data_IF_825981007310
#
_entry.id   IF_825981007310
#
_cell.length_a   1.000
_cell.length_b   1.000
_cell.length_c   1.000
_cell.angle_alpha   90.00
_cell.angle_beta   90.00
_cell.angle_gamma   90.00
#
_symmetry.space_group_name_H-M   'P 1'
#
loop_
_entity.id
_entity.type
_entity.pdbx_description
1 polymer ?
#
# COMPACT_ATOMS: atom_id res chain seq x y z
N UNK A 1 38.49 12.96 -15.44
CA UNK A 1 38.08 11.58 -14.83
C UNK A 1 36.79 11.45 -15.62
N UNK A 2 36.55 10.11 -15.46
CA UNK A 2 35.32 9.40 -16.70
C UNK A 2 33.87 9.91 -15.99
N UNK A 3 32.98 10.48 -16.68
CA UNK A 3 31.79 9.90 -16.51
C UNK A 3 31.01 8.51 -16.57
N UNK A 4 31.08 8.38 -15.76
CA UNK A 4 29.99 6.71 -15.53
C UNK A 4 28.88 7.20 -16.43
N UNK A 5 29.01 6.82 -18.36
CA UNK A 5 27.40 6.85 -18.77
C UNK A 5 27.21 5.29 -18.29
N UNK A 6 26.47 5.62 -16.91
CA UNK A 6 25.31 4.29 -16.98
C UNK A 6 24.71 3.65 -18.07
N UNK A 7 24.99 2.60 -18.47
CA UNK A 7 24.52 1.63 -19.43
C UNK A 7 23.20 1.26 -18.98
N UNK A 8 22.39 1.87 -19.96
CA UNK A 8 20.71 1.55 -19.78
C UNK A 8 20.40 0.29 -19.80
N UNK A 9 20.20 -0.61 -18.60
CA UNK A 9 20.11 -1.97 -18.68
C UNK A 9 18.65 -2.30 -19.69
N UNK A 10 18.78 -3.11 -19.86
CA UNK A 10 17.55 -3.83 -20.22
C UNK A 10 16.96 -4.98 -19.70
N UNK A 11 15.85 -5.28 -19.26
CA UNK A 11 14.97 -6.92 -18.85
C UNK A 11 16.01 -7.58 -19.38
N UNK A 12 16.74 -8.03 -20.70
CA UNK A 12 17.60 -8.89 -21.79
C UNK A 12 19.04 -8.57 -20.65
N UNK A 13 19.44 -8.09 -20.33
CA UNK A 13 20.62 -7.97 -20.02
C UNK A 13 20.96 -8.72 -18.38
N UNK A 14 19.43 -8.29 -17.85
CA UNK A 14 19.25 -8.77 -16.77
C UNK A 14 19.19 -10.44 -16.54
N UNK A 15 19.75 -11.06 -17.48
CA UNK A 15 19.17 -12.06 -17.50
C UNK A 15 18.00 -12.81 -17.69
N UNK A 16 16.69 -12.24 -17.94
CA UNK A 16 14.85 -12.72 -18.17
C UNK A 16 15.27 -12.96 -19.72
N UNK A 17 14.65 -14.09 -19.35
CA UNK A 17 13.92 -14.64 -20.72
C UNK A 17 13.04 -13.65 -21.75
N UNK A 18 13.02 -14.20 -22.72
CA UNK A 18 12.45 -13.66 -24.08
C UNK A 18 10.63 -13.46 -23.70
N UNK A 19 10.44 -14.10 -23.26
CA UNK A 19 8.98 -14.71 -23.12
C UNK A 19 8.51 -13.29 -21.69
N UNK A 20 9.41 -13.87 -20.70
CA UNK A 20 9.19 -12.59 -19.82
C UNK A 20 9.73 -10.82 -19.70
N UNK A 21 10.22 -11.11 -20.76
CA UNK A 21 10.75 -9.60 -21.55
C UNK A 21 9.21 -9.32 -22.30
N UNK A 22 8.98 -9.61 -23.66
CA UNK A 22 7.51 -9.54 -23.79
C UNK A 22 6.64 -8.88 -22.70
N UNK A 23 6.47 -10.06 -21.82
CA UNK A 23 5.39 -9.86 -20.77
C UNK A 23 5.77 -8.45 -20.32
N UNK A 24 6.63 -8.20 -19.76
CA UNK A 24 6.94 -6.62 -19.28
C UNK A 24 6.73 -5.89 -20.41
N UNK A 25 7.17 -5.65 -21.48
CA UNK A 25 7.03 -4.61 -22.70
C UNK A 25 5.51 -4.30 -22.62
N UNK A 26 4.27 -5.89 -22.81
CA UNK A 26 2.59 -5.18 -23.10
C UNK A 26 2.49 -4.96 -21.44
N UNK A 27 3.17 -4.99 -20.13
CA UNK A 27 2.92 -4.23 -19.33
C UNK A 27 3.37 -2.74 -18.95
N UNK A 28 3.90 -2.57 -20.40
CA UNK A 28 4.69 -1.35 -20.26
C UNK A 28 5.97 -0.90 -19.42
N UNK A 29 6.53 -2.02 -19.04
CA UNK A 29 7.68 -2.09 -18.17
C UNK A 29 9.11 -1.82 -18.99
N UNK A 30 9.19 -0.91 -19.58
CA UNK A 30 10.40 -0.76 -20.74
C UNK A 30 12.04 -1.04 -20.35
N UNK A 31 12.31 -0.25 -18.78
CA UNK A 31 13.42 0.02 -18.46
C UNK A 31 13.59 -0.48 -16.75
N UNK A 32 14.14 -1.47 -16.56
CA UNK A 32 14.19 -1.97 -14.96
C UNK A 32 14.75 -0.88 -14.27
N UNK A 33 13.97 -1.18 -12.94
CA UNK A 33 14.62 -0.05 -11.87
C UNK A 33 15.80 -0.64 -11.28
N UNK A 34 16.34 0.32 -10.80
CA UNK A 34 17.69 0.15 -9.85
C UNK A 34 17.43 -1.04 -8.77
N UNK A 35 16.45 -1.24 -8.19
CA UNK A 35 16.35 -2.61 -7.09
C UNK A 35 15.98 -3.81 -8.23
N UNK A 36 15.41 -3.80 -9.65
CA UNK A 36 15.21 -4.36 -10.52
C UNK A 36 16.49 -5.43 -11.26
N UNK A 37 17.14 -3.85 -11.28
CA UNK A 37 18.98 -4.14 -12.09
C UNK A 37 19.63 -5.10 -10.97
N UNK A 38 19.72 -4.67 -9.99
CA UNK A 38 20.64 -5.04 -8.87
C UNK A 38 19.95 -6.46 -8.23
N UNK A 39 18.87 -6.70 -8.26
CA UNK A 39 18.34 -8.20 -7.59
C UNK A 39 18.24 -9.18 -8.65
N UNK A 40 17.79 -9.12 -9.99
CA UNK A 40 17.33 -10.09 -10.32
C UNK A 40 18.80 -10.64 -10.77
N UNK A 41 19.95 -10.47 -11.60
CA UNK A 41 20.78 -11.05 -11.56
C UNK A 41 21.14 -12.23 -10.56
N UNK A 42 20.98 -11.41 -9.46
CA UNK A 42 20.86 -12.39 -8.48
C UNK A 42 20.26 -13.28 -7.81
N UNK A 43 18.84 -12.89 -8.06
CA UNK A 43 17.86 -13.78 -8.15
C UNK A 43 18.00 -15.41 -9.19
N UNK A 44 18.69 -15.05 -10.03
CA UNK A 44 18.58 -16.09 -11.17
C UNK A 44 19.81 -16.85 -10.91
N UNK A 45 21.00 -16.58 -10.65
CA UNK A 45 21.68 -17.30 -10.02
C UNK A 45 20.77 -17.80 -8.34
N UNK A 46 19.85 -18.24 -8.31
CA UNK A 46 19.56 -19.03 -6.95
C UNK A 46 19.90 -18.58 -5.93
N UNK A 47 20.58 -17.01 -5.25
CA UNK A 47 20.77 -16.62 -3.93
C UNK A 47 19.67 -15.88 -3.24
N UNK A 48 19.58 -16.27 -1.51
CA UNK A 48 18.99 -15.45 -0.87
C UNK A 48 19.27 -13.68 -1.28
N UNK A 49 17.89 -12.94 -1.28
CA UNK A 49 17.89 -11.89 -1.19
C UNK A 49 17.63 -10.41 0.01
N UNK A 50 18.12 -9.81 0.20
CA UNK A 50 17.69 -9.00 0.73
C UNK A 50 17.29 -7.21 0.10
N UNK A 51 16.17 -7.22 -0.44
CA UNK A 51 15.68 -5.53 -1.19
C UNK A 51 15.61 -4.54 -0.10
N UNK A 52 16.53 -3.31 -0.20
CA UNK A 52 15.99 -1.92 0.62
C UNK A 52 15.89 -1.58 -0.31
N UNK A 53 14.96 -0.87 -0.72
CA UNK A 53 14.27 0.02 -1.35
C UNK A 53 12.61 0.52 -1.03
N UNK A 54 12.71 1.61 -1.51
CA UNK A 54 11.53 2.30 -1.00
C UNK A 54 10.59 1.80 -1.60
N UNK A 55 9.17 2.78 -0.91
CA UNK A 55 7.77 2.11 -1.90
C UNK A 55 7.79 2.81 -3.07
N UNK A 56 7.07 1.98 -4.13
CA UNK A 56 7.12 2.45 -5.66
C UNK A 56 8.27 2.33 -6.50
N UNK A 57 9.36 1.76 -5.28
CA UNK A 57 10.50 1.40 -6.13
C UNK A 57 10.72 0.22 -7.06
N UNK A 58 9.53 -0.69 -7.28
CA UNK A 58 9.54 -1.77 -8.55
C UNK A 58 10.11 -3.25 -8.14
N UNK A 59 10.02 -3.09 -6.35
CA UNK A 59 10.08 -4.40 -5.04
C UNK A 59 9.72 -5.68 -5.64
N UNK A 60 8.39 -5.51 -6.37
CA UNK A 60 7.78 -6.51 -7.03
C UNK A 60 7.98 -7.26 -7.96
N UNK A 61 8.44 -6.49 -9.06
CA UNK A 61 9.00 -6.84 -10.02
C UNK A 61 10.35 -7.74 -9.80
N UNK A 62 11.41 -7.39 -8.84
CA UNK A 62 12.43 -7.75 -8.74
C UNK A 62 12.42 -9.05 -7.94
N UNK A 63 11.22 -9.84 -7.40
CA UNK A 63 10.70 -11.11 -7.14
C UNK A 63 10.04 -11.88 -7.46
N UNK A 64 9.10 -11.19 -8.58
CA UNK A 64 7.86 -12.17 -9.53
C UNK A 64 8.69 -12.73 -10.74
N UNK A 65 9.59 -11.65 -11.64
CA UNK A 65 10.38 -12.13 -12.72
C UNK A 65 11.59 -13.58 -12.63
N UNK A 66 12.35 -13.50 -11.44
CA UNK A 66 13.04 -14.58 -11.24
C UNK A 66 12.09 -15.72 -11.03
N UNK A 67 10.94 -15.76 -10.17
CA UNK A 67 9.94 -16.45 -9.95
C UNK A 67 9.34 -17.28 -10.94
N UNK A 68 8.62 -16.51 -11.42
CA UNK A 68 7.96 -16.95 -13.24
C UNK A 68 9.16 -17.92 -14.34
N UNK A 69 10.11 -17.06 -14.22
CA UNK A 69 11.51 -17.83 -14.82
C UNK A 69 11.49 -18.92 -14.37
N UNK A 70 12.12 -19.68 -13.22
CA UNK A 70 11.96 -20.68 -12.38
C UNK A 70 10.94 -21.57 -12.48
N UNK A 71 9.94 -21.30 -13.02
CA UNK A 71 8.56 -21.74 -12.90
C UNK A 71 8.30 -22.15 -14.52
N UNK A 72 8.66 -21.65 -15.27
CA UNK A 72 9.02 -22.11 -16.93
C UNK A 72 10.23 -23.47 -17.33
N UNK A 73 10.34 -23.99 -16.28
CA UNK A 73 11.55 -24.73 -16.00
C UNK A 73 10.44 -26.12 -15.70
N UNK A 74 9.67 -25.87 -14.46
CA UNK A 74 9.07 -26.87 -13.89
C UNK A 74 7.99 -26.08 -13.35
N UNK A 75 6.61 -26.51 -13.59
CA UNK A 75 5.40 -26.11 -12.77
C UNK A 75 4.91 -26.79 -11.68
N UNK A 76 5.80 -27.19 -10.62
CA UNK A 76 5.43 -27.77 -9.76
C UNK A 76 4.04 -26.90 -8.56
N UNK A 77 2.87 -27.78 -8.18
CA UNK A 77 2.42 -27.05 -7.07
C UNK A 77 3.14 -26.64 -6.26
N UNK A 78 2.47 -25.51 -5.48
CA UNK A 78 2.97 -25.04 -4.49
C UNK A 78 4.16 -24.54 -4.21
N UNK A 79 5.01 -23.74 -5.40
CA UNK A 79 6.44 -23.65 -5.76
C UNK A 79 6.61 -22.41 -4.80
N UNK A 80 5.90 -21.33 -4.91
CA UNK A 80 6.15 -20.18 -4.17
C UNK A 80 5.28 -19.42 -3.30
N UNK A 81 5.63 -18.94 -2.14
CA UNK A 81 5.18 -18.99 -0.94
C UNK A 81 5.43 -16.79 -0.82
N UNK A 82 4.34 -15.90 -0.96
CA UNK A 82 4.72 -14.69 -0.45
C UNK A 82 3.62 -14.40 0.73
N UNK A 83 4.50 -13.86 1.54
CA UNK A 83 3.64 -13.13 2.72
C UNK A 83 3.94 -11.56 2.65
N UNK A 84 2.58 -11.25 3.04
CA UNK A 84 2.26 -9.68 2.58
C UNK A 84 1.32 -9.46 4.08
N UNK A 85 1.87 -7.74 5.07
CA UNK A 85 1.23 -7.84 5.79
C UNK A 85 -0.26 -7.04 5.60
N UNK A 86 -0.74 -7.29 4.28
CA UNK A 86 -2.33 -6.57 4.21
C UNK A 86 -2.99 -7.65 3.06
N UNK A 87 -4.05 -7.80 2.99
CA UNK A 87 -4.61 -8.82 1.95
C UNK A 87 -5.07 -7.99 0.83
N UNK A 88 -4.82 -6.41 0.62
CA UNK A 88 -5.13 -5.89 -0.67
C UNK A 88 -3.58 -6.20 -1.40
N UNK A 89 -2.19 -5.67 -0.67
CA UNK A 89 -1.11 -6.10 -1.08
C UNK A 89 -1.05 -7.98 -1.40
N UNK A 90 -1.16 -8.19 -0.89
CA UNK A 90 -1.57 -9.66 -1.05
C UNK A 90 -1.94 -10.13 -2.63
N UNK A 91 -3.20 -9.23 -3.00
CA UNK A 91 -4.26 -9.70 -3.92
C UNK A 91 -3.21 -8.76 -5.20
N UNK A 92 -2.84 -7.48 -4.78
CA UNK A 92 -1.71 -6.54 -5.53
C UNK A 92 -0.69 -7.96 -6.37
N UNK A 93 0.08 -8.29 -5.54
CA UNK A 93 1.00 -9.43 -5.84
C UNK A 93 0.69 -10.46 -6.89
N UNK A 94 -0.84 -11.12 -6.61
CA UNK A 94 -1.45 -12.05 -7.11
C UNK A 94 -1.60 -11.55 -8.76
N UNK A 95 -2.33 -10.64 -8.25
CA UNK A 95 -2.46 -10.33 -10.29
C UNK A 95 -1.44 -9.82 -10.60
N UNK A 96 0.02 -9.16 -10.03
CA UNK A 96 1.42 -9.21 -10.68
C UNK A 96 1.82 -10.70 -11.28
N UNK A 97 1.94 -11.40 -10.46
CA UNK A 97 2.07 -12.91 -11.19
C UNK A 97 0.77 -13.18 -12.17
N UNK A 98 0.06 -13.37 -12.17
CA UNK A 98 -0.86 -13.40 -13.35
C UNK A 98 -0.52 -12.56 -14.70
N UNK A 99 -0.72 -11.31 -14.35
CA UNK A 99 -0.23 -10.24 -15.47
C UNK A 99 1.04 -10.73 -16.54
N UNK A 100 2.41 -11.35 -15.68
CA UNK A 100 3.43 -11.49 -15.94
C UNK A 100 3.27 -12.85 -16.73
N UNK A 101 2.25 -13.73 -15.65
CA UNK A 101 2.45 -15.00 -16.20
C UNK A 101 1.49 -15.60 -17.41
N UNK A 102 0.61 -14.15 -18.30
CA UNK A 102 -0.88 -14.82 -18.35
C UNK A 102 -0.29 -15.70 -19.90
N UNK A 103 0.00 -15.35 -20.14
CA UNK A 103 0.96 -16.40 -21.65
C UNK A 103 1.25 -18.24 -20.89
N UNK A 104 1.22 -18.22 -19.97
CA UNK A 104 2.53 -19.36 -19.27
C UNK A 104 1.56 -20.15 -18.38
N UNK A 105 0.26 -20.25 -18.28
CA UNK A 105 -0.64 -21.25 -17.08
C UNK A 105 -0.55 -20.82 -16.18
N UNK A 106 0.17 -19.93 -15.67
CA UNK A 106 0.42 -19.97 -13.87
C UNK A 106 -0.65 -19.71 -13.70
N UNK A 107 -1.07 -20.86 -11.90
CA UNK A 107 -1.53 -20.85 -11.13
C UNK A 107 -1.19 -19.95 -10.01
N UNK A 108 -2.52 -18.99 -9.28
CA UNK A 108 -1.68 -17.91 -7.85
C UNK A 108 -2.98 -18.29 -7.66
N UNK A 109 -3.19 -18.73 -6.01
CA UNK A 109 -4.36 -18.45 -5.14
C UNK A 109 -4.02 -17.49 -4.39
N UNK A 110 -4.80 -16.85 -3.67
CA UNK A 110 -4.84 -15.26 -2.55
C UNK A 110 -5.43 -16.02 -1.24
N UNK A 111 -4.28 -15.88 -0.37
CA UNK A 111 -5.06 -16.64 1.20
C UNK A 111 -5.03 -15.03 2.17
N UNK A 112 -5.99 -14.85 1.99
CA UNK A 112 -6.53 -13.24 3.20
C UNK A 112 -7.49 -13.78 4.09
N UNK A 113 -7.83 -13.04 4.82
CA UNK A 113 -8.67 -13.26 6.05
C UNK A 113 -10.12 -11.98 5.15
N UNK A 114 -11.48 -12.67 6.03
CA UNK A 114 -12.68 -11.78 5.82
C UNK A 114 -13.10 -12.61 4.08
N UNK A 115 -12.66 -13.00 3.55
CA UNK A 115 -13.24 -13.54 2.52
C UNK A 115 -13.33 -14.86 2.42
N UNK A 116 -14.23 -15.85 1.52
CA UNK A 116 -14.69 -17.06 1.51
C UNK A 116 -13.99 -18.04 2.02
N UNK A 117 -13.88 -18.81 2.89
CA UNK A 117 -12.56 -19.65 3.34
C UNK A 117 -13.19 -21.14 2.20
N UNK A 118 -14.53 -20.90 1.75
CA UNK A 118 -14.56 -22.25 0.69
C UNK A 118 -14.01 -22.06 -0.36
N UNK A 119 -14.13 -20.91 -0.86
CA UNK A 119 -13.33 -20.42 -2.18
C UNK A 119 -12.13 -20.60 -2.01
N UNK A 120 -11.28 -20.67 -0.90
CA UNK A 120 -9.83 -20.58 -0.85
C UNK A 120 -9.19 -21.74 -0.69
N UNK A 121 -10.30 -22.76 -0.36
CA UNK A 121 -10.21 -24.36 -0.42
C UNK A 121 -10.51 -24.96 -1.77
N UNK A 122 -11.38 -24.35 -2.87
CA UNK A 122 -11.62 -24.64 -4.13
C UNK A 122 -10.01 -24.47 -4.81
N UNK A 123 -9.74 -23.20 -4.32
CA UNK A 123 -8.64 -23.05 -5.38
C UNK A 123 -7.21 -23.33 -4.76
N UNK A 124 -7.07 -23.67 -3.66
CA UNK A 124 -6.52 -24.44 -3.10
C UNK A 124 -6.29 -26.08 -4.09
N UNK A 125 -7.53 -26.16 -3.80
CA UNK A 125 -7.94 -28.02 -4.43
C UNK A 125 -7.14 -27.75 -6.03
N UNK A 126 -7.39 -26.81 -6.72
CA UNK A 126 -6.90 -26.54 -8.17
C UNK A 126 -5.14 -26.64 -8.05
N UNK A 127 -4.27 -26.50 -6.84
CA UNK A 127 -2.95 -26.88 -6.92
C UNK A 127 -2.12 -26.03 -7.93
N UNK A 128 -2.12 -24.56 -7.22
CA UNK A 128 -1.73 -23.18 -7.63
C UNK A 128 -0.35 -23.67 -7.66
N UNK A 129 0.34 -22.99 -8.33
CA UNK A 129 2.19 -22.92 -8.35
C UNK A 129 2.62 -21.71 -7.20
N UNK A 130 1.82 -20.70 -7.41
CA UNK A 130 1.96 -19.36 -6.72
C UNK A 130 1.07 -19.11 -5.73
N UNK A 131 1.41 -19.26 -3.98
CA UNK A 131 0.43 -18.75 -2.81
C UNK A 131 0.82 -17.53 -2.59
N UNK A 132 -0.07 -16.46 -2.46
CA UNK A 132 -0.07 -15.17 -1.71
C UNK A 132 -1.05 -14.77 -0.61
N UNK A 133 -0.41 -14.76 0.62
CA UNK A 133 -1.32 -13.94 2.05
C UNK A 133 -0.95 -13.24 2.76
N UNK A 134 -1.88 -13.25 3.62
CA UNK A 134 -1.52 -12.89 5.21
C UNK A 134 -0.83 -13.55 6.01
N UNK A 135 -0.37 -13.59 7.08
CA UNK A 135 0.63 -14.63 7.75
C UNK A 135 -0.74 -15.36 8.62
N UNK A 136 -1.59 -14.49 9.10
CA UNK A 136 -3.22 -15.22 10.28
C UNK A 136 -3.45 -16.69 9.12
N UNK A 137 -4.54 -15.96 7.56
CA UNK A 137 -4.86 -17.01 7.13
C UNK A 137 -3.69 -18.06 6.51
N UNK A 138 -2.44 -17.85 5.96
CA UNK A 138 -1.62 -18.42 5.62
C UNK A 138 -1.35 -20.03 6.53
N UNK A 139 -1.28 -19.63 8.13
CA UNK A 139 -0.96 -20.42 8.96
C UNK A 139 -2.71 -21.38 9.59
N UNK A 140 -4.11 -20.53 9.16
CA UNK A 140 -4.84 -21.29 9.12
C UNK A 140 -5.30 -22.33 8.24
N UNK A 141 -4.92 -22.14 7.10
CA UNK A 141 -5.22 -23.04 5.93
C UNK A 141 -3.78 -23.75 6.17
N UNK A 142 -2.54 -23.64 6.26
CA UNK A 142 -1.42 -24.96 6.69
C UNK A 142 -2.06 -26.13 7.85
N UNK A 143 -2.79 -25.31 8.79
CA UNK A 143 -3.09 -26.29 9.85
C UNK A 143 -4.45 -27.06 9.33
N UNK A 144 -5.29 -26.46 8.83
CA UNK A 144 -6.53 -27.19 9.08
C UNK A 144 -6.97 -27.53 7.22
N UNK A 145 -6.07 -27.07 6.09
CA UNK A 145 -6.58 -27.54 4.61
C UNK A 145 -5.67 -28.87 4.59
N UNK A 146 -6.51 -29.85 4.38
CA UNK A 146 -6.01 -31.40 3.87
C UNK A 146 -5.08 -30.94 2.47
N UNK A 147 -4.00 -31.89 2.57
CA UNK A 147 -3.60 -31.66 1.19
C UNK A 147 -2.70 -30.58 0.83
N UNK A 148 -2.83 -29.26 1.79
CA UNK A 148 -1.67 -28.45 1.72
C UNK A 148 -0.91 -28.02 2.43
N UNK A 149 0.11 -27.84 1.74
CA UNK A 149 1.75 -27.76 2.94
C UNK A 149 2.73 -26.91 2.11
N UNK A 150 3.39 -26.40 2.86
CA UNK A 150 5.01 -26.12 1.95
C UNK A 150 5.97 -27.10 2.10
N UNK A 151 6.12 -28.23 2.40
CA UNK A 151 6.99 -29.38 1.86
C UNK A 151 8.15 -29.21 0.66
N UNK A 152 7.29 -28.84 -0.29
CA UNK A 152 7.78 -29.11 -1.75
C UNK A 152 8.44 -27.44 -1.90
N UNK A 153 7.96 -26.17 -1.71
CA UNK A 153 8.29 -24.75 -1.38
C UNK A 153 9.61 -24.50 -1.84
N UNK A 154 9.64 -23.71 -3.04
CA UNK A 154 11.02 -23.78 -3.73
C UNK A 154 11.39 -22.11 -3.11
N UNK A 155 10.58 -21.33 -3.09
CA UNK A 155 10.64 -19.75 -2.96
C UNK A 155 9.80 -19.26 -1.82
N UNK A 156 10.09 -18.63 -0.77
CA UNK A 156 9.80 -17.74 0.46
C UNK A 156 9.76 -16.18 0.38
N UNK A 157 8.79 -15.71 0.01
CA UNK A 157 8.84 -14.04 -0.12
C UNK A 157 8.47 -13.61 0.94
N UNK A 158 9.02 -12.67 1.80
CA UNK A 158 8.92 -11.77 2.65
C UNK A 158 8.31 -10.12 2.08
N UNK A 159 7.01 -9.89 1.92
CA UNK A 159 7.41 -8.29 1.05
C UNK A 159 6.84 -7.07 2.14
N UNK A 160 6.96 -6.15 2.52
CA UNK A 160 6.91 -5.41 3.46
C UNK A 160 7.55 -5.78 4.33
N UNK A 161 8.31 -6.47 4.80
CA UNK A 161 9.05 -6.76 6.24
C UNK A 161 8.97 -6.30 7.72
N UNK A 162 8.95 -4.98 7.49
CA UNK A 162 9.07 -4.57 8.26
C UNK A 162 7.66 -3.99 8.84
N UNK A 163 6.94 -4.52 8.11
CA UNK A 163 5.26 -4.35 8.77
C UNK A 163 4.83 -5.61 9.17
N UNK A 164 5.58 -7.01 8.58
CA UNK A 164 4.82 -8.09 8.47
C UNK A 164 5.57 -8.10 10.34
N UNK A 165 6.76 -7.69 10.96
CA UNK A 165 7.26 -8.02 12.41
C UNK A 165 6.77 -7.04 13.39
N UNK A 166 4.94 -6.08 13.07
CA UNK A 166 4.18 -5.66 13.95
C UNK A 166 4.25 -7.00 14.96
N UNK A 167 3.58 -6.83 16.37
CA UNK A 167 3.44 -7.27 17.32
C UNK A 167 1.88 -8.52 16.85
N UNK A 168 1.28 -8.16 16.43
CA UNK A 168 -0.02 -8.71 15.62
C UNK A 168 0.72 -9.93 14.59
N UNK A 169 1.75 -10.18 14.20
CA UNK A 169 1.97 -11.30 13.15
C UNK A 169 2.79 -11.87 13.47
N UNK A 170 3.30 -11.52 14.52
CA UNK A 170 5.06 -12.36 14.53
C UNK A 170 4.94 -13.86 15.27
N UNK A 171 3.51 -14.04 15.90
CA UNK A 171 3.68 -15.81 16.16
C UNK A 171 2.92 -16.16 14.90
N UNK A 172 2.21 -15.71 13.98
CA UNK A 172 2.16 -16.57 12.52
C UNK A 172 2.96 -16.60 11.86
N UNK A 173 4.14 -15.47 11.47
CA UNK A 173 4.81 -15.85 10.96
C UNK A 173 5.96 -16.54 11.44
N UNK A 174 6.58 -17.15 12.80
CA UNK A 174 7.70 -17.85 13.74
C UNK A 174 6.58 -19.22 13.35
N UNK A 175 5.14 -19.32 13.07
CA UNK A 175 4.68 -20.80 12.79
C UNK A 175 4.68 -21.23 11.06
N UNK A 176 4.44 -20.06 10.17
CA UNK A 176 5.09 -20.13 8.87
C UNK A 176 6.47 -20.38 8.59
N UNK A 177 7.15 -20.10 9.20
CA UNK A 177 9.19 -20.06 9.21
C UNK A 177 9.55 -21.49 9.53
N UNK A 178 8.58 -22.45 10.65
CA UNK A 178 8.57 -23.53 11.45
C UNK A 178 7.84 -24.41 10.24
N UNK A 179 7.33 -24.18 9.37
CA UNK A 179 6.46 -25.18 8.34
C UNK A 179 6.87 -25.28 6.83
N UNK A 180 7.87 -24.09 7.02
CA UNK A 180 8.53 -24.63 5.16
C UNK A 180 9.51 -25.28 5.56
N UNK A 181 10.32 -25.55 4.55
CA UNK A 181 11.54 -26.16 4.17
C UNK A 181 12.80 -25.09 4.36
N UNK A 182 13.88 -26.16 5.07
CA UNK A 182 15.03 -25.63 5.28
C UNK A 182 15.98 -25.17 4.08
N UNK A 183 15.55 -26.37 2.98
CA UNK A 183 16.51 -25.76 1.29
C UNK A 183 15.69 -25.10 0.82
N UNK A 184 15.33 -23.83 0.54
CA UNK A 184 14.79 -23.16 -0.77
C UNK A 184 15.71 -21.54 -0.54
N UNK A 185 14.92 -20.91 -1.36
CA UNK A 185 15.37 -19.55 -2.06
C UNK A 185 14.47 -18.29 -1.07
N UNK A 186 14.69 -17.39 0.20
CA UNK A 186 14.27 -16.91 0.47
C UNK A 186 14.56 -15.53 0.48
N UNK A 187 13.21 -14.30 -0.25
CA UNK A 187 13.95 -13.17 -0.64
C UNK A 187 12.67 -12.04 0.61
N UNK A 188 13.65 -11.61 0.99
CA UNK A 188 13.30 -10.26 2.12
C UNK A 188 13.20 -9.15 1.74
N UNK A 189 11.86 -8.31 1.34
CA UNK A 189 11.85 -6.85 1.03
C UNK A 189 10.91 -5.96 2.15
N UNK A 190 11.88 -4.72 1.77
CA UNK A 190 11.27 -3.99 2.88
C UNK A 190 11.85 -2.68 2.36
N UNK A 191 11.02 -1.50 3.25
CA UNK A 191 11.17 -0.34 2.90
C UNK A 191 12.31 0.42 4.15
N UNK A 192 12.20 -0.06 5.05
CA UNK A 192 12.94 0.47 6.33
C UNK A 192 13.74 -0.99 7.18
N UNK A 193 15.13 -1.13 7.36
CA UNK A 193 16.01 -1.77 8.00
C UNK A 193 16.04 -1.78 9.53
N UNK A 194 14.64 -2.21 10.44
CA UNK A 194 14.57 -2.05 11.45
C UNK A 194 15.13 -3.32 12.53
N UNK A 195 15.53 -3.13 13.62
CA UNK A 195 16.17 -4.17 14.59
C UNK A 195 15.67 -5.37 14.33
N UNK A 196 14.50 -5.39 14.19
CA UNK A 196 13.41 -6.79 14.16
C UNK A 196 13.14 -7.70 12.59
N UNK A 197 13.49 -6.39 11.67
CA UNK A 197 13.55 -7.03 10.71
C UNK A 197 15.22 -7.51 10.06
N UNK A 198 16.27 -7.01 11.01
CA UNK A 198 17.87 -7.65 10.94
C UNK A 198 17.55 -8.94 12.00
N UNK A 199 16.78 -9.11 12.74
CA UNK A 199 16.51 -10.62 13.42
C UNK A 199 15.77 -11.60 12.75
N UNK A 200 15.03 -11.46 11.75
CA UNK A 200 14.30 -11.99 11.05
C UNK A 200 15.26 -12.22 9.54
N UNK A 201 15.89 -11.41 9.49
CA UNK A 201 16.84 -11.66 8.18
C UNK A 201 18.03 -12.94 8.54
N UNK A 202 18.27 -13.11 9.61
CA UNK A 202 19.54 -14.09 10.21
C UNK A 202 18.73 -15.26 10.75
N UNK A 203 17.63 -15.60 11.13
CA UNK A 203 16.50 -16.55 10.84
C UNK A 203 16.22 -17.08 9.69
N UNK A 204 15.75 -16.51 8.51
CA UNK A 204 15.68 -16.76 7.50
C UNK A 204 16.22 -16.77 6.19
N UNK A 205 17.66 -15.97 6.15
CA UNK A 205 18.18 -16.21 4.98
C UNK A 205 19.73 -17.04 5.22
N UNK A 206 20.08 -17.02 4.27
CA UNK A 206 21.67 -18.16 4.15
C UNK A 206 22.01 -17.11 3.31
N UNK A 207 23.03 -16.67 3.18
CA UNK A 207 24.14 -15.97 2.65
C UNK A 207 23.64 -15.16 1.37
N UNK A 208 22.50 -14.24 2.05
CA UNK A 208 21.95 -13.64 1.49
C UNK A 208 22.81 -12.58 0.65
N UNK A 209 22.46 -11.86 -0.60
CA UNK A 209 22.90 -10.72 -0.98
C UNK A 209 22.02 -9.49 -0.91
N UNK A 210 22.57 -8.76 0.22
CA UNK A 210 22.22 -7.36 0.65
C UNK A 210 22.41 -6.26 -0.54
N UNK A 211 21.50 -5.57 -1.29
CA UNK A 211 20.80 -5.16 -2.39
C UNK A 211 20.44 -3.41 -1.30
N UNK A 212 20.97 -2.43 -1.43
CA UNK A 212 20.73 -1.20 -0.51
C UNK A 212 20.45 -0.22 -1.86
N UNK A 213 19.26 0.19 -2.36
CA UNK A 213 19.42 1.36 -3.18
C UNK A 213 18.69 2.67 -2.45
N UNK A 214 18.82 2.45 -1.44
CA UNK A 214 18.74 3.73 -0.67
C UNK A 214 18.91 4.05 0.98
N UNK A 215 18.79 5.21 1.36
CA UNK A 215 19.80 4.98 3.04
C UNK A 215 18.58 4.67 3.49
N UNK A 216 18.84 3.59 5.11
CA UNK A 216 18.31 3.55 6.15
C UNK A 216 16.50 3.78 6.53
N UNK A 217 16.41 5.48 6.12
CA UNK A 217 15.56 6.14 6.61
C UNK A 217 15.88 6.91 5.05
N UNK A 218 15.08 7.18 3.93
CA UNK A 218 14.97 8.37 2.69
C UNK A 218 13.62 7.95 2.12
N UNK A 219 13.44 9.48 1.44
CA UNK A 219 12.62 9.83 0.27
C UNK A 219 13.01 9.55 -1.00
N UNK A 220 12.22 9.74 -1.59
CA UNK A 220 13.20 10.05 -3.35
C UNK A 220 13.50 11.13 -3.55
N UNK A 221 14.55 11.55 -4.38
CA UNK A 221 14.88 12.84 -4.43
C UNK A 221 14.01 14.25 -5.39
N UNK A 222 12.61 12.94 -6.27
CA UNK A 222 12.21 13.97 -6.56
C UNK A 222 10.45 14.31 -6.13
N UNK A 223 10.95 13.85 -5.03
CA UNK A 223 9.31 14.44 -3.29
C UNK A 223 10.04 16.03 -2.99
N UNK A 224 9.48 17.00 -2.85
CA UNK A 224 9.43 17.94 -2.67
C UNK A 224 8.30 17.67 -1.15
N UNK A 225 9.11 18.22 0.18
CA UNK A 225 8.80 18.34 1.38
C UNK A 225 8.43 19.46 1.86
N UNK A 226 7.01 19.51 2.59
CA UNK A 226 7.44 20.92 3.19
C UNK A 226 6.36 20.78 4.68
N UNK A 227 6.20 21.56 5.64
CA UNK A 227 5.08 21.69 6.73
C UNK A 227 4.71 22.99 6.87
N UNK A 228 3.35 23.20 7.86
CA UNK A 228 2.95 24.31 7.90
C UNK A 228 2.78 24.52 9.74
N UNK A 229 3.51 25.23 10.27
CA UNK A 229 3.27 25.41 11.87
C UNK A 229 1.84 26.59 11.78
N UNK A 230 0.64 25.36 12.42
CA UNK A 230 -0.34 25.81 12.20
C UNK A 230 -0.78 25.25 14.02
N UNK A 231 -1.25 26.62 14.63
CA UNK A 231 -2.37 26.35 15.70
C UNK A 231 -3.21 25.54 15.69
N UNK A 232 -3.49 24.51 16.79
CA UNK A 232 -4.39 23.23 16.23
C UNK A 232 -6.40 23.72 15.96
N UNK A 233 -6.37 24.99 16.53
CA UNK A 233 -7.56 25.60 16.39
C UNK A 233 -7.99 25.63 14.83
N UNK A 234 -7.06 25.74 13.95
CA UNK A 234 -6.79 26.42 12.59
C UNK A 234 -6.89 24.93 11.73
N UNK A 235 -6.20 24.14 12.14
CA UNK A 235 -5.61 23.26 10.82
C UNK A 235 -6.64 22.66 10.32
N UNK A 236 -7.98 22.41 10.57
CA UNK A 236 -9.27 22.42 9.74
C UNK A 236 -9.24 23.62 8.46
N UNK A 237 -9.21 24.60 9.17
CA UNK A 237 -8.77 25.47 7.81
C UNK A 237 -8.02 25.78 6.93
N UNK A 238 -6.57 25.27 7.79
CA UNK A 238 -5.44 25.43 6.59
C UNK A 238 -5.64 24.29 5.74
N UNK A 239 -6.55 22.78 5.97
CA UNK A 239 -6.52 22.07 5.49
C UNK A 239 -7.22 22.18 4.13
N UNK A 240 -8.41 23.05 4.24
CA UNK A 240 -9.29 23.74 3.67
C UNK A 240 -8.88 24.56 2.56
N UNK A 241 -7.95 25.27 3.15
CA UNK A 241 -7.19 26.75 1.85
C UNK A 241 -6.20 25.47 0.97
N UNK A 242 -4.99 24.73 1.71
CA UNK A 242 -4.30 23.97 0.62
C UNK A 242 -5.09 23.24 -0.08
N UNK A 243 -6.12 22.67 0.59
CA UNK A 243 -6.92 21.91 -0.55
C UNK A 243 -7.56 22.62 -2.09
N UNK A 244 -8.19 23.81 -1.20
CA UNK A 244 -8.17 24.80 -2.57
C UNK A 244 -7.69 25.33 -3.42
N UNK A 245 -6.45 25.82 -2.73
CA UNK A 245 -4.92 25.98 -3.70
C UNK A 245 -4.27 25.19 -4.62
N UNK A 246 -4.70 24.07 -4.38
CA UNK A 246 -4.43 22.70 -5.46
C UNK A 246 -5.73 21.99 -5.80
N UNK A 247 -6.86 22.87 -5.91
CA UNK A 247 -7.70 22.20 -6.86
C UNK A 247 -7.35 21.51 -8.22
N UNK A 248 -7.83 20.21 -8.48
CA UNK A 248 -7.74 19.57 -9.29
C UNK A 248 -6.51 18.79 -9.72
N UNK A 249 -6.16 18.53 -8.06
CA UNK A 249 -4.63 17.69 -7.96
C UNK A 249 -5.25 16.19 -7.19
N UNK A 250 -4.53 15.48 -7.93
CA UNK A 250 -5.00 14.29 -6.81
C UNK A 250 -4.53 14.08 -5.43
N UNK A 251 -5.33 14.18 -4.27
CA UNK A 251 -4.90 14.68 -2.90
C UNK A 251 -4.83 13.25 -1.77
N UNK A 252 -3.77 12.77 -1.47
CA UNK A 252 -3.85 11.62 0.04
C UNK A 252 -3.63 12.58 1.11
N UNK A 253 -4.53 12.45 2.19
CA UNK A 253 -4.25 13.32 3.57
C UNK A 253 -4.89 12.05 4.62
N UNK A 254 -3.80 12.10 5.45
CA UNK A 254 -3.66 11.42 6.38
C UNK A 254 -3.54 11.60 7.60
N UNK A 255 -4.63 10.79 8.47
CA UNK A 255 -5.17 11.38 9.76
C UNK A 255 -5.03 10.03 10.62
N UNK A 256 -5.17 10.31 11.72
CA UNK A 256 -4.65 9.52 13.19
C UNK A 256 -5.54 8.20 12.97
N UNK A 257 -6.70 8.67 13.31
CA UNK A 257 -7.58 7.52 13.47
C UNK A 257 -9.00 7.70 12.47
N UNK A 258 -9.77 6.45 12.33
CA UNK A 258 -10.95 6.14 11.31
C UNK A 258 -12.20 7.35 11.67
N UNK A 259 -12.28 8.01 12.74
CA UNK A 259 -13.57 8.94 12.88
C UNK A 259 -13.13 10.02 12.27
N UNK A 260 -11.71 10.51 12.32
CA UNK A 260 -11.37 11.71 11.84
C UNK A 260 -11.44 11.36 9.96
N UNK A 261 -10.60 10.57 9.70
CA UNK A 261 -11.34 10.64 8.54
C UNK A 261 -12.55 10.64 7.36
N UNK A 262 -13.73 9.84 8.88
CA UNK A 262 -14.88 9.93 7.91
C UNK A 262 -15.47 11.38 8.11
N UNK A 263 -15.21 12.27 9.45
CA UNK A 263 -15.87 13.77 9.59
C UNK A 263 -15.12 14.54 8.83
N UNK A 264 -13.63 14.37 8.76
CA UNK A 264 -13.01 15.07 7.40
C UNK A 264 -13.75 14.96 6.14
N UNK A 265 -13.62 14.08 5.48
CA UNK A 265 -14.41 13.27 4.15
C UNK A 265 -15.70 14.50 4.38
N UNK A 266 -16.76 14.44 5.07
CA UNK A 266 -18.05 14.30 4.86
C UNK A 266 -18.10 16.03 5.43
N UNK A 267 -17.05 16.72 5.97
CA UNK A 267 -17.06 18.26 6.16
C UNK A 267 -16.72 18.57 4.73
N UNK A 268 -15.74 18.45 4.20
CA UNK A 268 -14.99 18.77 2.82
C UNK A 268 -15.75 18.74 1.77
N UNK A 269 -16.80 17.50 1.62
CA UNK A 269 -17.66 17.03 0.87
C UNK A 269 -18.90 18.81 1.26
N UNK A 270 -18.99 18.85 2.28
CA UNK A 270 -20.11 19.76 2.25
C UNK A 270 -20.05 21.36 2.38
N UNK A 271 -18.66 21.49 2.04
CA UNK A 271 -17.45 22.83 1.49
C UNK A 271 -17.60 22.43 -0.13
N UNK A 272 -18.35 21.67 -0.75
CA UNK A 272 -17.97 21.62 -2.08
C UNK A 272 -16.30 20.89 -2.74
N UNK A 273 -15.42 20.36 -1.53
CA UNK A 273 -14.76 20.11 -2.08
C UNK A 273 -14.86 17.94 -2.24
N UNK A 274 -14.24 17.17 -3.35
CA UNK A 274 -15.07 16.44 -3.35
C UNK A 274 -13.50 14.82 -3.31
N UNK A 275 -13.89 14.63 -1.34
CA UNK A 275 -13.66 13.81 -0.44
C UNK A 275 -14.62 12.77 -0.56
N UNK A 276 -13.53 11.66 -0.31
CA UNK A 276 -13.63 10.50 -0.57
C UNK A 276 -12.89 9.90 0.99
N UNK A 277 -13.47 8.81 2.15
CA UNK A 277 -12.76 8.45 2.89
C UNK A 277 -12.69 6.52 2.96
N UNK A 278 -11.27 6.50 3.19
CA UNK A 278 -11.18 4.81 3.14
C UNK A 278 -10.14 4.46 4.51
N UNK A 279 -10.50 3.64 5.42
CA UNK A 279 -10.77 3.21 6.75
C UNK A 279 -10.43 1.73 7.31
N UNK A 280 -9.88 1.11 8.09
CA UNK A 280 -9.68 -0.32 8.43
C UNK A 280 -11.14 -0.88 8.77
N UNK A 281 -11.93 0.11 9.11
CA UNK A 281 -13.08 -0.29 9.63
C UNK A 281 -14.41 -0.55 8.69
N UNK A 282 -13.56 -0.19 7.11
CA UNK A 282 -14.90 -0.34 6.11
C UNK A 282 -14.67 -1.54 5.74
N UNK A 283 -15.83 -2.27 5.02
CA UNK A 283 -15.78 -3.59 4.45
C UNK A 283 -14.66 -3.62 3.04
N UNK A 284 -14.20 -4.70 2.70
CA UNK A 284 -13.19 -5.03 1.37
C UNK A 284 -13.63 -4.00 0.61
N UNK A 285 -15.17 -4.39 0.21
CA UNK A 285 -16.09 -4.45 -1.36
C UNK A 285 -15.73 -2.68 -1.34
N UNK A 286 -16.22 -2.14 -0.25
CA UNK A 286 -16.37 -0.52 0.10
C UNK A 286 -15.09 -0.57 0.00
N UNK A 287 -14.06 -0.66 0.33
CA UNK A 287 -12.58 -0.08 0.26
C UNK A 287 -12.02 0.14 -1.61
N UNK A 288 -12.60 -1.13 -2.08
CA UNK A 288 -12.67 -0.89 -3.30
C UNK A 288 -13.33 -0.56 -4.07
N UNK A 289 -14.41 0.11 -3.64
CA UNK A 289 -15.30 0.57 -4.70
C UNK A 289 -15.04 2.42 -4.06
N UNK A 290 -14.68 3.09 -2.82
CA UNK A 290 -13.93 3.90 -2.84
C UNK A 290 -12.67 4.52 -3.46
N UNK A 291 -11.78 3.55 -3.99
CA UNK A 291 -10.46 3.26 -4.45
C UNK A 291 -10.61 3.17 -5.88
N UNK A 292 -11.95 3.25 -6.10
CA UNK A 292 -12.40 2.67 -7.61
C UNK A 292 -12.92 4.46 -8.12
N UNK A 293 -13.36 5.11 -7.94
CA UNK A 293 -13.93 6.15 -7.13
C UNK A 293 -12.59 7.52 -7.09
N UNK A 294 -12.04 6.90 -6.48
CA UNK A 294 -11.14 8.05 -6.50
C UNK A 294 -10.01 7.38 -8.35
N UNK A 295 -9.76 6.17 -8.07
CA UNK A 295 -8.73 6.27 -9.78
C UNK A 295 -9.25 6.90 -11.03
N UNK A 296 -10.62 6.48 -10.88
CA UNK A 296 -12.08 6.90 -11.74
C UNK A 296 -11.69 8.70 -11.74
N UNK A 297 -11.14 9.29 -11.26
CA UNK A 297 -11.43 11.00 -10.91
C UNK A 297 -12.61 11.64 -10.45
N UNK A 298 -13.58 10.83 -9.83
CA UNK A 298 -14.89 10.90 -9.27
C UNK A 298 -14.76 11.49 -8.05
N UNK A 299 -13.67 11.29 -7.37
CA UNK A 299 -13.03 12.24 -6.29
C UNK A 299 -11.68 12.49 -6.49
N UNK A 300 -11.35 13.65 -6.33
CA UNK A 300 -9.52 13.75 -5.93
C UNK A 300 -8.82 14.19 -4.59
N UNK A 301 -9.45 13.76 -4.14
CA UNK A 301 -9.33 14.13 -1.78
C UNK A 301 -9.55 12.35 -1.32
N UNK A 302 -8.74 11.90 -1.44
CA UNK A 302 -8.73 10.15 -1.05
C UNK A 302 -8.27 10.65 1.18
N UNK A 303 -9.52 10.66 1.62
CA UNK A 303 -8.79 10.88 3.28
C UNK A 303 -8.51 9.45 4.38
N UNK A 304 -7.66 9.09 4.83
CA UNK A 304 -7.36 7.79 4.54
C UNK A 304 -6.14 7.57 6.52
N UNK A 305 -6.12 6.18 6.86
CA UNK A 305 -5.15 6.48 7.96
C UNK A 305 -4.34 5.16 7.59
N UNK A 306 -3.03 5.24 7.94
CA UNK A 306 -1.79 4.10 7.81
C UNK A 306 -2.33 2.97 7.32
N UNK A 307 -3.31 2.15 7.87
CA UNK A 307 -3.57 0.73 8.01
C UNK A 307 -3.84 0.71 6.71
N UNK A 308 -5.37 1.60 6.54
CA UNK A 308 -6.19 1.58 5.25
C UNK A 308 -5.35 2.14 3.84
N UNK A 309 -4.41 2.86 3.87
CA UNK A 309 -3.11 3.60 3.34
C UNK A 309 -2.52 2.20 2.58
N UNK A 310 -2.07 1.22 3.37
CA UNK A 310 -0.85 -0.06 3.10
C UNK A 310 -1.95 -0.79 2.33
N UNK A 311 -1.32 -1.51 1.51
CA UNK A 311 -1.80 -2.53 0.25
C UNK A 311 -2.68 -2.27 -0.02
N UNK A 312 -3.24 -1.13 -0.64
CA UNK A 312 -4.39 -0.80 -1.67
C UNK A 312 -3.40 -0.46 -3.06
N UNK A 313 -3.82 -0.54 -3.93
CA UNK A 313 -3.21 0.06 -5.13
C UNK A 313 -3.67 1.43 -5.47
N UNK A 314 -2.58 2.09 -4.81
CA UNK A 314 -3.10 3.60 -4.42
C UNK A 314 -2.51 4.38 -5.41
N UNK A 315 -3.32 4.84 -6.60
CA UNK A 315 -2.38 5.21 -7.83
C UNK A 315 -1.29 6.41 -7.14
N UNK A 316 -0.37 6.58 -7.86
CA UNK A 316 0.73 7.71 -7.79
C UNK A 316 -0.49 9.34 -7.61
N UNK A 317 -0.23 9.60 -6.57
CA UNK A 317 -1.22 11.08 -6.44
C UNK A 317 -0.06 12.21 -6.46
N UNK A 318 -0.14 13.15 -6.70
CA UNK A 318 0.20 14.34 -6.78
C UNK A 318 0.74 14.70 -5.43
N UNK A 319 0.12 14.69 -4.72
CA UNK A 319 -0.07 15.69 -3.08
C UNK A 319 -0.36 15.03 -2.12
N UNK A 320 -0.12 14.45 -1.30
CA UNK A 320 0.26 13.72 0.22
C UNK A 320 0.18 15.20 1.12
N UNK A 321 -1.20 14.72 1.79
CA UNK A 321 -1.30 15.92 3.11
C UNK A 321 -0.95 15.00 4.53
N UNK A 322 -0.06 14.99 5.28
CA UNK A 322 0.16 14.63 6.67
C UNK A 322 -0.78 15.82 7.84
N UNK A 323 -2.11 15.36 7.63
CA UNK A 323 -3.04 16.24 8.74
C UNK A 323 -2.44 16.21 10.03
N UNK A 324 -2.41 14.76 10.44
CA UNK A 324 -1.91 14.72 11.69
C UNK A 324 -0.64 14.12 11.39
N UNK A 325 0.78 14.39 12.24
CA UNK A 325 1.90 13.94 12.03
C UNK A 325 2.14 12.55 12.30
N UNK A 326 2.69 11.52 11.70
CA UNK A 326 2.78 9.75 12.00
C UNK A 326 3.51 10.15 13.54
N UNK A 327 3.60 8.97 14.46
CA UNK A 327 4.17 8.46 15.43
C UNK A 327 5.75 8.21 15.35
N UNK A 328 5.95 7.74 13.98
CA UNK A 328 7.30 6.92 13.60
C UNK A 328 7.83 7.98 12.12
N UNK A 329 8.97 7.69 11.91
CA UNK A 329 9.64 8.28 10.74
C UNK A 329 9.18 7.23 9.84
N UNK A 330 9.08 5.63 10.02
CA UNK A 330 8.74 4.44 9.10
C UNK A 330 7.37 4.79 8.63
N UNK A 331 6.51 5.30 9.30
CA UNK A 331 4.96 5.56 9.12
C UNK A 331 4.82 7.00 7.66
N UNK A 332 5.74 7.78 8.37
CA UNK A 332 6.59 8.89 7.56
C UNK A 332 7.00 9.10 5.75
N UNK A 333 7.84 7.92 5.72
CA UNK A 333 8.39 7.47 4.31
C UNK A 333 7.19 6.63 3.97
N UNK A 334 6.06 6.26 4.34
CA UNK A 334 5.50 4.90 3.67
C UNK A 334 4.23 5.99 3.59
N UNK A 335 3.47 6.68 3.81
CA UNK A 335 2.74 7.70 3.64
C UNK A 335 3.41 8.68 2.74
N UNK A 336 4.18 9.44 2.85
CA UNK A 336 4.71 10.08 1.26
C UNK A 336 5.27 9.25 0.23
N UNK A 337 5.86 8.30 0.31
CA UNK A 337 5.99 7.18 -0.97
C UNK A 337 4.32 6.84 -1.56
N UNK A 338 3.65 7.61 -1.58
CA UNK A 338 2.45 7.48 -1.90
C UNK A 338 2.54 8.69 -3.46
N UNK A 339 3.37 9.50 -3.31
CA UNK A 339 3.79 10.29 -4.37
C UNK A 339 4.78 10.37 -5.27
N UNK A 340 5.55 11.09 -5.79
CA UNK A 340 6.76 11.01 -6.47
C UNK A 340 7.49 9.51 -7.13
N UNK A 341 6.14 8.84 -7.50
CA UNK A 341 6.23 7.33 -8.15
C UNK A 341 7.15 7.57 -9.38
N UNK A 342 7.65 6.54 -10.22
CA UNK A 342 8.22 6.23 -10.90
C UNK A 342 8.97 7.54 -11.76
N UNK A 343 10.10 8.33 -11.00
CA UNK A 343 10.38 9.31 -11.60
C UNK A 343 9.44 10.59 -11.33
N UNK A 344 8.29 10.35 -11.28
CA UNK A 344 7.45 11.85 -11.29
C UNK A 344 7.84 12.52 -10.03
N UNK A 345 7.81 14.07 -10.22
CA UNK A 345 7.72 14.79 -9.03
C UNK A 345 6.22 14.83 -8.09
N UNK A 346 6.39 15.28 -6.71
CA UNK A 346 5.55 14.77 -5.83
C UNK A 346 5.74 15.70 -4.88
N UNK A 347 4.53 16.05 -3.96
CA UNK A 347 4.79 16.99 -3.10
C UNK A 347 4.01 16.30 -1.43
N UNK A 348 5.16 16.53 -1.06
CA UNK A 348 4.07 15.73 0.79
C UNK A 348 3.88 17.57 1.60
N UNK A 349 3.04 17.54 2.47
CA UNK A 349 3.01 18.77 3.08
C UNK A 349 2.52 18.11 4.57
N UNK A 350 2.67 18.47 5.57
CA UNK A 350 2.43 18.45 7.48
C UNK A 350 2.06 19.59 7.47
N UNK A 351 0.66 19.11 8.45
CA UNK A 351 0.26 20.11 9.38
C UNK A 351 0.63 20.24 10.65
N UNK A 352 1.84 20.72 10.95
CA UNK A 352 2.29 20.70 12.59
C UNK A 352 1.63 21.62 13.21
N UNK A 353 1.39 20.85 14.40
CA UNK A 353 0.73 21.99 15.73
C UNK A 353 1.58 22.12 16.77
N UNK A 354 1.47 22.68 17.60
CA UNK A 354 2.41 22.52 18.85
C UNK A 354 2.93 21.71 19.48
N UNK A 355 1.79 20.43 19.84
CA UNK A 355 1.91 19.16 20.12
C UNK A 355 2.54 18.54 19.74
N UNK A 356 2.56 18.51 18.07
CA UNK A 356 3.47 17.41 17.21
C UNK A 356 4.60 17.59 17.07
N UNK A 357 5.01 18.99 16.94
CA UNK A 357 6.29 19.64 17.15
C UNK A 357 7.88 18.61 17.47
N UNK A 358 7.34 17.66 18.51
CA UNK A 358 8.32 16.61 18.90
C UNK A 358 8.27 15.59 18.13
N UNK A 359 7.59 15.02 17.88
CA UNK A 359 7.29 14.03 16.55
C UNK A 359 8.14 14.11 15.38
N UNK A 360 7.47 15.29 15.09
CA UNK A 360 7.63 16.24 13.51
C UNK A 360 9.43 16.52 13.78
N UNK A 361 9.67 16.40 14.76
CA UNK A 361 11.26 16.85 14.94
C UNK A 361 11.96 15.37 14.97
N UNK A 362 11.53 14.08 15.20
CA UNK A 362 11.90 13.11 14.99
C UNK A 362 12.11 12.39 13.97
N UNK A 363 11.47 12.99 13.14
CA UNK A 363 11.08 12.51 11.53
C UNK A 363 12.33 13.21 11.04
N UNK A 364 12.67 14.57 11.11
CA UNK A 364 13.66 15.28 10.15
C UNK A 364 14.94 14.73 10.62
N UNK A 365 15.04 14.57 11.83
CA UNK A 365 16.29 14.30 12.91
C UNK A 365 16.48 12.83 11.67
N UNK A 366 15.62 11.59 11.81
CA UNK A 366 16.03 10.40 11.18
C UNK A 366 15.82 10.58 9.84
N UNK A 367 15.52 11.12 9.07
CA UNK A 367 15.71 11.09 7.79
C UNK A 367 16.69 12.30 7.57
N UNK A 368 17.38 12.79 8.57
CA UNK A 368 18.69 13.72 8.10
C UNK A 368 18.27 15.05 6.86
N UNK A 369 17.01 15.56 7.18
CA UNK A 369 16.81 16.48 6.38
C UNK A 369 15.71 17.65 7.06
N UNK A 370 15.91 18.90 6.60
CA UNK A 370 14.82 19.83 7.25
C UNK A 370 14.01 20.38 6.04
N UNK A 371 12.63 20.49 6.50
CA UNK A 371 11.83 20.26 6.06
C UNK A 371 11.48 21.83 5.47
N UNK A 372 11.24 22.51 4.30
CA UNK A 372 10.76 23.22 3.77
C UNK A 372 9.42 24.34 4.93
N UNK A 373 9.71 25.23 5.60
CA UNK A 373 8.40 25.59 6.66
C UNK A 373 7.58 26.70 5.61
N UNK A 374 6.02 26.25 5.20
CA UNK A 374 5.84 27.48 4.20
C UNK A 374 5.05 28.56 5.51
N UNK A 375 4.63 29.54 4.64
CA UNK A 375 4.02 31.01 6.04
C UNK A 375 2.77 30.13 6.20
N UNK A 376 2.21 29.76 7.24
CA UNK A 376 0.83 30.29 7.59
C UNK A 376 0.27 31.44 7.04
N UNK A 377 -1.39 31.11 6.87
CA UNK A 377 -1.72 32.30 6.13
C UNK A 377 -3.30 32.63 6.84
N UNK A 378 -3.07 33.55 8.16
CA UNK A 378 -3.76 33.58 9.06
C UNK A 378 -4.99 34.08 8.53
N UNK A 379 -5.17 35.30 7.82
CA UNK A 379 -6.51 35.69 7.29
C UNK A 379 -7.08 35.19 6.45
N UNK A 380 -6.43 34.36 5.48
CA UNK A 380 -7.34 32.99 4.90
C UNK A 380 -8.26 32.29 5.55
N UNK A 381 -7.58 31.69 6.68
CA UNK A 381 -8.00 30.50 7.62
C UNK A 381 -9.27 31.21 8.45
N UNK A 382 -9.20 32.66 8.81
CA UNK A 382 -9.71 33.41 9.81
C UNK A 382 -11.82 33.42 8.37
N UNK A 383 -10.96 33.93 7.52
CA UNK A 383 -12.31 33.76 6.37
C UNK A 383 -12.76 32.42 6.11
N UNK A 384 -12.26 31.61 6.18
CA UNK A 384 -13.07 30.23 5.93
C UNK A 384 -13.55 29.51 7.40
N UNK A 385 -13.33 30.08 8.39
CA UNK A 385 -13.43 29.21 9.68
C UNK A 385 -14.89 29.20 10.20
N UNK A 386 -15.82 30.51 9.80
CA UNK A 386 -17.27 29.91 10.11
C UNK A 386 -17.70 28.74 9.08
N UNK A 387 -17.44 28.97 7.99
CA UNK A 387 -18.07 28.20 7.12
C UNK A 387 -17.25 26.43 7.62
N UNK A 388 -16.05 26.62 7.64
CA UNK A 388 -15.71 25.50 8.15
C UNK A 388 -16.01 24.65 9.31
N UNK A 389 -16.66 25.76 10.72
CA UNK A 389 -17.55 25.29 11.54
C UNK A 389 -18.57 24.25 11.87
N UNK A 390 -19.20 25.18 10.68
CA UNK A 390 -20.53 25.14 10.41
C UNK A 390 -20.43 23.72 9.45
N UNK A 391 -19.95 23.63 8.45
CA UNK A 391 -20.11 22.23 7.88
C UNK A 391 -19.47 21.07 8.88
N UNK A 392 -18.39 21.01 9.79
CA UNK A 392 -18.25 20.65 10.71
C UNK A 392 -19.01 19.91 11.65
N UNK A 393 -20.13 21.00 11.92
CA UNK A 393 -20.75 20.60 12.93
C UNK A 393 -22.31 19.92 12.54
N UNK A 394 -22.34 20.17 10.94
CA UNK A 394 -23.59 19.32 10.06
C UNK A 394 -23.32 17.89 9.95
N UNK A 395 -21.88 17.97 9.65
CA UNK A 395 -21.04 16.15 9.50
C UNK A 395 -20.88 15.85 10.65
N UNK A 396 -20.45 16.42 12.28
CA UNK A 396 -20.83 15.78 13.32
C UNK A 396 -22.64 15.06 14.06
N UNK A 397 -23.23 16.08 13.43
CA UNK A 397 -24.86 15.81 13.33
C UNK A 397 -25.33 14.27 13.10
N UNK A 398 -24.76 15.09 11.36
CA UNK A 398 -25.13 13.08 10.36
C UNK A 398 -24.67 11.64 11.36
N UNK A 399 -23.28 11.93 11.50
CA UNK A 399 -22.44 10.83 11.86
C UNK A 399 -23.28 10.46 13.31
N UNK A 400 -23.70 11.01 14.02
CA UNK A 400 -24.74 10.85 15.40
C UNK A 400 -25.71 10.22 15.21
N UNK A 401 -26.02 10.88 13.97
CA UNK A 401 -27.69 10.58 13.62
C UNK A 401 -27.88 8.81 12.96
N UNK A 402 -26.38 8.62 12.06
CA UNK A 402 -26.46 7.53 11.65
C UNK A 402 -25.76 6.24 12.41
N UNK A 403 -25.08 6.81 13.42
CA UNK A 403 -24.22 6.17 14.33
C UNK A 403 -25.57 5.21 15.64
N UNK A 404 -26.84 6.22 15.82
CA UNK A 404 -28.00 5.48 16.74
C UNK A 404 -28.77 4.77 15.75
N UNK A 405 -28.80 4.54 14.18
CA UNK A 405 -30.02 3.85 13.46
C UNK A 405 -28.84 2.56 13.42
N UNK A 406 -27.32 2.62 12.89
CA UNK A 406 -26.77 1.09 13.01
C UNK A 406 -26.91 0.54 14.03
N UNK A 407 -26.84 1.08 15.61
CA UNK A 407 -27.22 0.40 16.80
C UNK A 407 -28.47 -0.38 17.15
N UNK A 408 -29.52 -0.03 15.77
CA UNK A 408 -30.67 -0.11 16.20
C UNK A 408 -31.28 -1.27 14.74
N UNK A 409 -30.42 -1.36 14.08
CA UNK A 409 -30.31 -2.28 12.94
C UNK A 409 -29.07 -3.13 12.59
N UNK A 410 -28.00 -3.45 12.65
CA UNK A 410 -27.11 -3.99 12.66
C UNK A 410 -26.22 -4.14 11.61
N UNK A 411 -26.45 -3.30 11.08
CA UNK A 411 -25.68 -2.73 9.46
C UNK A 411 -24.74 -1.08 9.71
N UNK A 412 -23.93 -2.13 9.13
CA UNK A 412 -22.67 -0.26 9.23
C UNK A 412 -22.99 0.60 7.64
N UNK A 413 -24.12 1.21 7.78
CA UNK A 413 -24.30 2.08 6.46
C UNK A 413 -23.26 3.56 6.66
N UNK A 414 -22.40 2.93 6.24
CA UNK A 414 -21.25 4.12 6.48
C UNK A 414 -21.25 5.48 5.38
N UNK A 415 -21.93 4.93 3.95
CA UNK A 415 -21.85 5.95 2.72
C UNK A 415 -22.99 5.78 1.58
N UNK A 416 -23.91 5.53 1.63
CA UNK A 416 -25.46 5.42 0.98
C UNK A 416 -24.93 7.16 0.34
N UNK A 417 -24.38 7.74 0.89
CA UNK A 417 -24.52 9.55 0.83
C UNK A 417 -23.52 9.69 -0.01
N UNK A 418 -22.40 9.03 -0.12
CA UNK A 418 -21.07 9.08 -1.56
C UNK A 418 -22.04 8.90 -2.42
N UNK A 419 -22.78 7.95 -2.93
CA UNK A 419 -23.75 7.61 -3.68
C UNK A 419 -24.52 8.65 -4.27
N UNK A 420 -25.26 9.37 -3.46
CA UNK A 420 -25.85 10.67 -3.80
C UNK A 420 -25.32 11.76 -3.69
N UNK A 421 -23.76 12.23 -3.11
CA UNK A 421 -23.12 13.28 -3.93
C UNK A 421 -22.75 13.01 -5.11
N UNK A 422 -22.41 11.78 -5.52
CA UNK A 422 -21.58 11.66 -6.88
C UNK A 422 -22.65 11.67 -7.75
N UNK A 423 -23.67 11.22 -7.30
CA UNK A 423 -24.88 11.19 -8.81
C UNK A 423 -24.97 9.28 -9.35
N UNK A 424 -24.50 8.22 -8.02
CA UNK A 424 -23.94 7.60 -9.17
C UNK A 424 -25.77 6.57 -8.81
N UNK A 425 -26.43 6.72 -10.06
CA UNK A 425 -27.88 5.58 -9.26
C UNK A 425 -27.69 4.68 -10.33
N UNK A 426 -27.16 3.34 -9.33
CA UNK A 426 -27.11 2.09 -9.95
C UNK A 426 -28.88 1.70 -10.68
N UNK A 427 -29.30 1.98 -11.52
CA UNK A 427 -30.16 1.46 -12.30
C UNK A 427 -30.42 -0.27 -12.44
N UNK A 428 -30.94 -0.60 -10.94
CA UNK A 428 -31.40 -1.85 -10.86
C UNK A 428 -32.26 -2.29 -12.12
N UNK A 429 -32.33 -2.72 -13.07
CA UNK A 429 -33.37 -3.78 -14.03
C UNK A 429 -33.62 -4.66 -13.60
N UNK A 430 -35.12 -4.41 -12.74
CA UNK A 430 -35.26 -5.87 -12.19
C UNK A 430 -36.33 -5.47 -13.31
N UNK A 431 -35.92 -6.73 -14.19
CA UNK A 431 -36.87 -7.84 -15.18
C UNK A 431 -37.89 -8.24 -14.33
N UNK A 432 -38.90 -7.85 -14.08
CA UNK A 432 -40.31 -8.68 -14.08
C UNK A 432 -40.69 -9.05 -15.09
N UNK A 433 -40.23 -10.17 -15.66
CA UNK A 433 -41.45 -11.46 -16.32
C UNK A 433 -42.59 -11.38 -15.56
N UNK A 434 -43.71 -11.00 -16.16
CA UNK A 434 -44.90 -11.37 -15.71
C UNK A 434 -45.46 -12.31 -17.42
N UNK A 435 -46.13 -12.86 -17.36
CA UNK A 435 -46.64 -13.83 -18.08
C UNK A 435 -45.63 -14.54 -19.19
#
# INVERSE_FOLDING_TARGET
MAEDISVIKTFTDLGVCDKLVEACENLGWKTPSKIQAEAIPHALHGKDLIGLAQTGSGKTGAFVLPILQALLESQPAFFACVVSPTRELAIQIADQFKALGSGFGIKCAVLVGEEDIMEQYINLARLPHIIVGTPGRLVDHLSNTKGFSFHALKYLVLDEADCLLEDKFQKSIDEILDLVPRERKTYLFSATMTRKVQKLQRVCLRNPVKIEVASKYSTVDTLNQHYYLVPSKYKDCQLVYVLSEKRGFSTMVFTRTCGATRLIALFLRNLGLRAISISGKMTQPRRLEALNQFKEGKCNILICTNVASRGLDFPCVDIVINYDIPESPKDYIHRVGRTARAGRLGVAISLVDSYELESFSKIENCLGMKFTELPFQLEEALLLMERVAEAKRISRRRIQESGSKEKKQGQDDGDEDTEKYLGVKNRKLSKRIKK
#
